data_IF_199845096999
#
_entry.id   IF_199845096999
#
_cell.length_a   1.000
_cell.length_b   1.000
_cell.length_c   1.000
_cell.angle_alpha   90.00
_cell.angle_beta   90.00
_cell.angle_gamma   90.00
#
_symmetry.space_group_name_H-M   'P 1'
#
loop_
_entity.id
_entity.type
_entity.pdbx_description
1 polymer ?
#
# COMPACT_ATOMS: atom_id res chain seq x y z
N UNK A 1 -27.96 -62.21 35.70
CA UNK A 1 -28.77 -62.79 34.26
C UNK A 1 -29.16 -61.19 33.74
N UNK A 2 -28.54 -60.87 33.11
CA UNK A 2 -28.65 -59.52 31.84
C UNK A 2 -28.44 -59.65 30.74
N UNK A 3 -29.45 -59.14 30.07
CA UNK A 3 -29.68 -59.98 28.69
C UNK A 3 -29.06 -58.64 27.92
N UNK A 4 -28.21 -58.81 26.41
CA UNK A 4 -28.65 -58.76 25.13
C UNK A 4 -28.72 -57.26 24.89
N UNK A 5 -28.07 -56.77 23.94
CA UNK A 5 -28.24 -55.78 22.97
C UNK A 5 -27.00 -54.72 22.30
N UNK A 6 -26.38 -55.12 20.94
CA UNK A 6 -26.66 -54.91 19.53
C UNK A 6 -25.49 -53.84 19.19
N UNK A 7 -24.41 -53.57 18.57
CA UNK A 7 -24.17 -52.94 17.13
C UNK A 7 -24.08 -51.23 17.33
N UNK A 8 -23.32 -50.37 17.24
CA UNK A 8 -23.05 -49.84 15.92
C UNK A 8 -21.52 -49.67 15.83
N UNK A 9 -20.86 -49.98 14.56
CA UNK A 9 -19.67 -49.11 14.74
C UNK A 9 -19.08 -47.94 13.90
N UNK A 10 -17.98 -47.18 14.50
CA UNK A 10 -18.02 -46.06 14.28
C UNK A 10 -17.57 -46.04 12.97
N UNK A 11 -18.51 -45.00 12.47
CA UNK A 11 -18.25 -44.04 10.96
C UNK A 11 -16.81 -42.87 11.38
N UNK A 12 -15.97 -43.50 10.81
CA UNK A 12 -15.06 -42.38 10.16
C UNK A 12 -15.48 -42.15 9.44
N UNK A 13 -15.63 -40.19 9.47
CA UNK A 13 -15.99 -39.03 9.21
C UNK A 13 -14.71 -38.38 7.94
N UNK A 14 -14.89 -39.06 6.87
CA UNK A 14 -13.84 -38.42 5.75
C UNK A 14 -14.03 -37.34 5.94
N UNK A 15 -11.78 -36.83 6.14
CA UNK A 15 -12.01 -35.73 5.72
C UNK A 15 -11.88 -35.18 4.48
N UNK A 16 -12.69 -34.14 4.02
CA UNK A 16 -12.83 -33.37 2.89
C UNK A 16 -11.63 -33.91 1.58
N UNK A 17 -11.78 -34.18 0.26
CA UNK A 17 -11.24 -34.26 -1.24
C UNK A 17 -10.64 -33.08 -1.31
N UNK A 18 -10.08 -33.32 -2.25
CA UNK A 18 -8.89 -32.15 -2.94
C UNK A 18 -9.42 -31.13 -3.62
N UNK A 19 -11.01 -31.29 -3.85
CA UNK A 19 -11.60 -30.34 -4.90
C UNK A 19 -11.50 -29.11 -3.52
N UNK A 20 -11.70 -28.82 -2.78
CA UNK A 20 -11.46 -27.26 -1.87
C UNK A 20 -10.17 -26.54 -2.33
N UNK A 21 -9.27 -27.24 -2.40
CA UNK A 21 -7.58 -27.19 -2.62
C UNK A 21 -7.35 -26.21 -4.23
N UNK A 22 -8.33 -27.05 -5.21
CA UNK A 22 -8.30 -26.40 -6.12
C UNK A 22 -8.98 -25.47 -6.52
N UNK A 23 -10.43 -25.40 -5.63
CA UNK A 23 -11.11 -24.32 -6.08
C UNK A 23 -10.80 -22.68 -5.48
N UNK A 24 -9.60 -23.06 -4.48
CA UNK A 24 -8.97 -21.89 -3.88
C UNK A 24 -7.69 -21.04 -4.67
N UNK A 25 -7.20 -22.25 -5.48
CA UNK A 25 -5.99 -22.32 -6.29
C UNK A 25 -6.49 -21.31 -7.25
N UNK A 26 -7.44 -21.78 -8.31
CA UNK A 26 -7.79 -20.81 -9.09
C UNK A 26 -8.69 -19.47 -9.02
N UNK A 27 -9.36 -18.93 -7.52
CA UNK A 27 -9.20 -17.67 -7.64
C UNK A 27 -8.27 -16.89 -7.31
N UNK A 28 -7.00 -17.79 -6.51
CA UNK A 28 -6.40 -16.78 -5.87
C UNK A 28 -5.31 -16.71 -7.43
N UNK A 29 -5.29 -17.37 -8.45
CA UNK A 29 -4.60 -17.33 -9.84
C UNK A 29 -5.06 -16.28 -10.58
N UNK A 30 -6.42 -16.32 -10.54
CA UNK A 30 -7.35 -15.29 -11.28
C UNK A 30 -7.44 -13.87 -10.51
N UNK A 31 -7.30 -13.53 -9.35
CA UNK A 31 -7.00 -11.97 -8.65
C UNK A 31 -5.94 -11.63 -8.96
N UNK A 32 -4.53 -12.89 -8.85
CA UNK A 32 -3.22 -12.13 -9.20
C UNK A 32 -3.03 -11.77 -10.75
N UNK A 33 -3.97 -12.06 -11.65
CA UNK A 33 -3.37 -11.70 -12.67
C UNK A 33 -4.43 -10.40 -13.19
N UNK A 34 -5.42 -10.09 -12.23
CA UNK A 34 -6.07 -9.29 -12.58
C UNK A 34 -5.11 -8.07 -11.57
N UNK A 35 -4.72 -7.73 -10.65
CA UNK A 35 -3.77 -7.25 -10.17
C UNK A 35 -2.61 -6.37 -10.72
N UNK A 36 -2.22 -7.31 -11.38
CA UNK A 36 -1.06 -6.73 -12.62
C UNK A 36 -2.06 -5.76 -13.74
N UNK A 37 -3.31 -6.28 -14.32
CA UNK A 37 -3.82 -5.79 -14.74
C UNK A 37 -4.44 -4.38 -14.79
N UNK A 38 -4.87 -3.98 -13.32
CA UNK A 38 -5.31 -2.99 -13.18
C UNK A 38 -4.13 -1.58 -13.16
N UNK A 39 -3.05 -1.88 -13.42
CA UNK A 39 -1.96 -0.74 -13.87
C UNK A 39 -1.51 -0.71 -15.22
N UNK A 40 -2.18 -1.61 -16.01
CA UNK A 40 -1.88 -0.96 -17.51
C UNK A 40 -3.12 -0.43 -18.47
N UNK A 41 -2.73 0.36 -19.02
CA UNK A 41 -3.50 1.44 -19.24
C UNK A 41 -4.43 0.23 -20.26
N UNK A 42 -5.77 1.22 -20.09
CA UNK A 42 -6.95 0.81 -21.22
C UNK A 42 -7.43 1.50 -21.85
N UNK A 43 -7.97 1.04 -22.46
CA UNK A 43 -8.50 1.90 -23.93
C UNK A 43 -10.19 2.45 -23.38
N UNK A 44 -10.41 3.33 -23.55
CA UNK A 44 -12.26 4.03 -23.66
C UNK A 44 -12.22 4.58 -24.75
N UNK A 45 -13.52 3.87 -25.53
CA UNK A 45 -13.95 5.10 -26.40
C UNK A 45 -15.24 5.56 -25.67
N UNK A 46 -15.94 7.00 -26.93
CA UNK A 46 -16.43 8.14 -26.36
C UNK A 46 -18.01 7.30 -26.29
N UNK A 47 -18.62 7.74 -25.41
CA UNK A 47 -19.64 7.21 -24.19
C UNK A 47 -19.74 6.35 -23.95
N UNK A 48 -18.63 5.75 -23.14
CA UNK A 48 -18.23 4.75 -22.32
C UNK A 48 -17.87 5.27 -20.96
N UNK A 49 -18.59 4.88 -20.19
CA UNK A 49 -18.01 4.97 -18.47
C UNK A 49 -17.61 3.47 -17.94
N UNK A 50 -16.35 3.62 -17.37
CA UNK A 50 -15.62 2.52 -16.72
C UNK A 50 -15.56 2.90 -15.08
N UNK A 51 -15.87 1.74 -14.53
CA UNK A 51 -15.72 1.68 -12.80
C UNK A 51 -14.30 1.28 -12.65
N UNK A 52 -13.82 1.58 -11.75
CA UNK A 52 -12.34 0.54 -11.07
C UNK A 52 -12.66 0.81 -9.68
N UNK A 53 -12.48 -0.31 -8.84
CA UNK A 53 -12.49 -0.18 -7.21
C UNK A 53 -10.63 -0.62 -6.78
N UNK A 54 -10.59 -0.29 -6.19
CA UNK A 54 -8.61 -0.26 -5.72
C UNK A 54 -9.00 -0.02 -3.78
N UNK A 55 -9.20 -1.48 -3.26
CA UNK A 55 -9.44 -1.61 -1.73
C UNK A 55 -10.88 -0.13 -1.56
N UNK A 56 -10.74 0.52 -1.09
CA UNK A 56 -11.63 1.71 -0.32
C UNK A 56 -11.73 2.94 -1.34
N UNK A 57 -10.75 3.11 -2.55
CA UNK A 57 -11.04 4.04 -3.37
C UNK A 57 -12.18 3.42 -4.74
N UNK A 58 -13.10 4.25 -4.84
CA UNK A 58 -13.95 3.56 -6.58
C UNK A 58 -13.82 4.67 -7.13
N UNK A 59 -13.45 4.97 -8.53
CA UNK A 59 -13.06 5.60 -9.93
C UNK A 59 -14.06 5.34 -10.55
N UNK A 60 -14.50 6.41 -11.49
CA UNK A 60 -15.19 6.24 -12.68
C UNK A 60 -14.83 7.39 -13.47
N UNK A 61 -14.59 6.91 -14.97
CA UNK A 61 -13.93 7.71 -15.74
C UNK A 61 -14.76 7.38 -16.84
N UNK A 62 -15.23 8.57 -17.42
CA UNK A 62 -16.67 8.52 -18.34
C UNK A 62 -15.30 9.21 -19.67
N UNK A 63 -15.70 8.93 -20.96
CA UNK A 63 -15.41 9.61 -21.82
C UNK A 63 -15.88 10.16 -22.70
N UNK A 64 -16.15 11.64 -23.68
CA UNK A 64 -16.73 12.02 -24.76
C UNK A 64 -15.68 12.07 -25.97
N UNK A 65 -15.95 12.63 -27.01
CA UNK A 65 -15.13 12.83 -28.16
C UNK A 65 -13.72 13.59 -27.68
N UNK A 66 -13.72 14.45 -26.77
CA UNK A 66 -12.73 15.29 -26.56
C UNK A 66 -12.27 15.38 -25.22
N UNK A 67 -12.93 15.06 -24.17
CA UNK A 67 -13.17 15.35 -22.81
C UNK A 67 -12.70 13.59 -22.19
N UNK A 68 -12.29 13.86 -20.91
CA UNK A 68 -11.96 12.67 -19.61
C UNK A 68 -12.91 13.64 -18.70
N UNK A 69 -13.72 12.90 -17.92
CA UNK A 69 -14.40 13.04 -17.24
C UNK A 69 -14.06 11.62 -15.94
N UNK A 70 -13.91 12.53 -14.52
CA UNK A 70 -13.15 11.18 -13.71
C UNK A 70 -14.34 12.10 -12.38
N UNK A 71 -14.96 10.67 -11.42
CA UNK A 71 -15.38 10.62 -10.37
C UNK A 71 -14.84 10.08 -9.72
N UNK A 72 -14.78 9.94 -8.37
CA UNK A 72 -14.42 9.55 -7.32
C UNK A 72 -15.28 9.23 -5.74
N UNK A 73 -15.06 8.33 -5.25
CA UNK A 73 -15.99 8.14 -3.93
C UNK A 73 -15.10 6.91 -2.87
N UNK A 74 -15.30 7.08 -1.98
CA UNK A 74 -14.37 6.12 -1.37
C UNK A 74 -15.92 4.88 -0.22
N UNK A 75 -15.28 3.56 -0.33
CA UNK A 75 -16.23 2.78 0.37
C UNK A 75 -15.51 3.02 2.03
N UNK A 76 -16.46 2.40 2.88
CA UNK A 76 -15.77 2.48 3.81
C UNK A 76 -15.94 1.30 4.65
N UNK A 77 -14.44 0.79 5.01
CA UNK A 77 -13.89 -0.63 5.59
C UNK A 77 -13.78 -2.10 4.57
N UNK A 78 -14.02 -1.72 3.05
CA UNK A 78 -13.55 -2.23 2.03
C UNK A 78 -12.11 -1.97 2.18
N UNK A 79 -11.66 -3.18 2.23
CA UNK A 79 -9.63 -3.18 1.87
C UNK A 79 -9.32 -3.99 0.96
N UNK A 80 -10.60 -4.80 0.43
CA UNK A 80 -9.38 -6.16 -0.47
C UNK A 80 -10.28 -6.22 -1.53
N UNK A 81 -11.44 -5.31 -2.03
CA UNK A 81 -11.89 -5.64 -3.26
C UNK A 81 -10.90 -4.82 -4.15
N UNK A 82 -10.76 -5.43 -5.53
CA UNK A 82 -10.37 -4.95 -6.65
C UNK A 82 -11.32 -5.09 -7.87
N UNK A 83 -11.88 -3.90 -8.66
CA UNK A 83 -12.67 -4.02 -9.72
C UNK A 83 -11.86 -3.47 -10.95
N UNK A 84 -11.73 -3.57 -12.27
CA UNK A 84 -10.76 -3.17 -13.17
C UNK A 84 -11.69 -2.82 -14.15
N UNK A 85 -11.61 -2.06 -14.50
CA UNK A 85 -12.93 -1.01 -15.68
C UNK A 85 -14.18 -1.56 -16.44
N UNK A 86 -15.28 -2.36 -15.49
CA UNK A 86 -16.31 -2.45 -15.50
C UNK A 86 -16.82 -1.24 -15.89
N UNK A 87 -17.76 -1.70 -16.77
CA UNK A 87 -19.25 -0.61 -17.18
C UNK A 87 -19.68 -0.64 -15.95
N UNK A 88 -20.14 0.96 -15.61
CA UNK A 88 -20.82 0.93 -14.93
C UNK A 88 -22.00 0.76 -15.19
N UNK A 89 -22.66 0.16 -13.58
CA UNK A 89 -24.61 0.22 -14.15
C UNK A 89 -24.93 0.69 -12.78
N UNK A 90 -24.35 1.60 -12.38
CA UNK A 90 -25.81 2.34 -10.74
C UNK A 90 -24.94 3.66 -11.07
N UNK A 91 -25.88 4.47 -10.49
CA UNK A 91 -26.13 5.92 -10.27
C UNK A 91 -25.35 7.32 -10.23
N UNK A 92 -24.81 7.31 -11.69
CA UNK A 92 -23.74 7.91 -12.12
C UNK A 92 -24.62 10.27 -12.14
N UNK A 93 -25.14 9.94 -11.71
CA UNK A 93 -26.21 11.36 -11.06
C UNK A 93 -25.83 12.19 -10.27
N UNK A 94 -25.46 11.01 -9.31
CA UNK A 94 -25.21 11.72 -8.09
C UNK A 94 -23.39 12.22 -7.74
N UNK A 95 -22.76 11.74 -8.54
CA UNK A 95 -21.03 12.18 -8.67
C UNK A 95 -20.72 13.68 -8.98
N UNK A 96 -19.51 13.73 -8.33
CA UNK A 96 -18.95 15.14 -8.66
C UNK A 96 -18.17 14.48 -9.51
N UNK A 97 -18.21 15.44 -10.60
CA UNK A 97 -17.11 15.11 -11.85
C UNK A 97 -16.07 16.02 -11.81
N UNK A 98 -14.48 15.93 -12.03
CA UNK A 98 -13.94 16.51 -12.44
C UNK A 98 -13.42 16.60 -13.96
N UNK A 99 -13.54 17.39 -14.61
CA UNK A 99 -13.49 17.74 -16.19
C UNK A 99 -11.94 18.11 -16.94
N UNK A 100 -11.61 16.99 -17.88
CA UNK A 100 -10.12 17.60 -18.82
C UNK A 100 -10.25 17.79 -20.27
N UNK A 101 -10.25 18.86 -20.83
CA UNK A 101 -10.49 18.60 -22.41
C UNK A 101 -8.92 18.10 -23.00
N UNK A 102 -9.33 16.84 -23.62
CA UNK A 102 -7.90 16.29 -23.76
C UNK A 102 -7.74 15.73 -25.12
N UNK A 103 -8.39 16.10 -26.26
CA UNK A 103 -8.44 16.12 -27.32
C UNK A 103 -9.01 14.32 -27.78
N UNK A 104 -8.77 14.40 -29.26
CA UNK A 104 -9.58 12.78 -29.91
C UNK A 104 -8.61 11.58 -30.14
N UNK A 105 -7.40 12.07 -30.28
CA UNK A 105 -6.12 11.13 -30.67
C UNK A 105 -5.78 10.20 -28.75
N UNK A 106 -5.95 10.89 -27.90
CA UNK A 106 -5.28 9.86 -26.79
C UNK A 106 -6.82 9.02 -26.17
N UNK A 107 -6.71 8.00 -25.90
CA UNK A 107 -7.63 6.80 -26.10
C UNK A 107 -7.70 6.26 -24.37
N UNK A 108 -6.28 5.92 -23.95
CA UNK A 108 -6.29 4.65 -22.99
C UNK A 108 -6.32 5.46 -21.66
N UNK A 109 -6.82 5.39 -20.52
CA UNK A 109 -6.47 5.80 -19.25
C UNK A 109 -5.48 4.64 -18.78
N UNK A 110 -4.41 5.27 -17.80
CA UNK A 110 -3.82 4.44 -17.26
C UNK A 110 -3.78 5.34 -15.46
N UNK A 111 -3.89 3.81 -14.37
CA UNK A 111 -3.77 3.91 -13.48
C UNK A 111 -2.34 3.73 -13.15
N UNK A 112 -1.28 4.33 -12.13
CA UNK A 112 -0.27 4.12 -11.71
C UNK A 112 -0.38 3.73 -10.02
N UNK A 113 -0.05 3.58 -8.75
CA UNK A 113 -0.10 3.63 -7.75
C UNK A 113 1.69 3.98 -7.30
N UNK A 114 1.75 5.13 -6.56
CA UNK A 114 2.48 5.88 -6.45
C UNK A 114 2.65 6.15 -4.61
N UNK A 115 3.54 6.52 -4.23
CA UNK A 115 3.89 6.94 -2.36
C UNK A 115 3.11 7.89 -2.14
N UNK A 116 3.15 8.41 -0.74
CA UNK A 116 2.20 9.37 -0.28
C UNK A 116 3.18 10.53 -0.62
N UNK A 117 2.93 11.84 -0.61
CA UNK A 117 3.82 13.08 -1.05
C UNK A 117 4.69 13.49 0.29
N UNK A 118 4.60 12.61 1.24
CA UNK A 118 4.90 13.58 3.15
C UNK A 118 5.11 11.75 3.05
N UNK A 119 6.63 12.49 4.26
CA UNK A 119 6.93 11.50 5.04
C UNK A 119 5.56 10.70 6.15
N UNK A 120 5.76 9.02 6.52
CA UNK A 120 4.81 8.73 7.21
C UNK A 120 5.27 8.49 8.80
N UNK A 121 4.10 8.49 9.65
CA UNK A 121 4.86 8.37 10.98
C UNK A 121 4.56 6.58 11.35
N UNK A 122 4.93 5.65 12.08
CA UNK A 122 4.98 4.36 11.66
C UNK A 122 5.26 4.09 13.21
N UNK A 123 4.61 3.17 13.88
CA UNK A 123 4.57 2.57 15.30
C UNK A 123 4.46 1.24 15.05
N UNK A 124 4.99 0.27 15.80
CA UNK A 124 5.11 -0.74 15.94
C UNK A 124 3.84 -1.53 16.30
N UNK A 125 4.05 -2.87 16.23
CA UNK A 125 2.55 -3.42 16.64
C UNK A 125 2.58 -3.83 17.86
N UNK A 126 3.62 -3.69 18.59
CA UNK A 126 3.80 -4.45 20.19
C UNK A 126 5.18 -3.57 20.21
N UNK A 127 5.59 -2.44 21.40
CA UNK A 127 6.87 -2.04 21.91
C UNK A 127 7.69 -3.21 21.83
N UNK A 128 8.67 -3.01 21.67
CA UNK A 128 10.22 -3.34 21.53
C UNK A 128 11.36 -3.02 21.62
N UNK A 129 12.41 -3.34 22.32
CA UNK A 129 13.73 -2.81 22.14
C UNK A 129 14.66 -3.21 21.81
N UNK A 130 15.35 -2.34 20.85
CA UNK A 130 16.68 -2.73 19.90
C UNK A 130 18.04 -2.38 21.12
N UNK A 131 18.57 -3.58 21.48
CA UNK A 131 19.62 -3.71 22.38
C UNK A 131 20.68 -2.71 21.93
N UNK A 132 21.67 -2.04 22.56
CA UNK A 132 22.97 -1.93 21.80
C UNK A 132 23.88 -2.73 20.48
N UNK A 133 24.02 -2.59 19.51
CA UNK A 133 24.36 -3.13 18.76
C UNK A 133 23.48 -3.76 18.01
N UNK A 134 22.26 -3.86 18.06
CA UNK A 134 21.31 -5.02 17.74
C UNK A 134 20.58 -4.59 16.35
N UNK A 135 19.71 -5.07 15.86
CA UNK A 135 19.06 -5.19 14.74
C UNK A 135 17.60 -5.56 14.83
N UNK A 136 16.68 -4.76 13.88
CA UNK A 136 15.45 -5.28 13.53
C UNK A 136 15.38 -5.27 12.23
N UNK A 137 14.18 -6.37 11.99
CA UNK A 137 13.73 -6.40 10.35
C UNK A 137 11.95 -5.68 10.59
N UNK A 138 11.28 -4.67 9.97
CA UNK A 138 10.12 -5.28 10.47
C UNK A 138 9.17 -4.62 8.89
N UNK A 139 8.11 -4.98 8.42
CA UNK A 139 7.39 -4.47 7.32
C UNK A 139 6.48 -3.66 7.60
N UNK A 140 6.10 -2.47 6.58
CA UNK A 140 5.37 -1.40 6.96
C UNK A 140 4.10 -1.49 5.56
N UNK A 141 3.12 -1.78 5.75
CA UNK A 141 1.90 -1.55 4.89
C UNK A 141 1.29 -0.22 4.86
N UNK A 142 1.29 0.37 3.86
CA UNK A 142 1.70 1.82 3.46
C UNK A 142 0.57 2.10 2.50
N UNK A 143 -0.59 2.91 2.07
CA UNK A 143 -1.66 3.15 1.53
C UNK A 143 -1.27 3.72 0.16
N UNK A 144 -1.09 3.51 -0.96
CA UNK A 144 -0.65 3.68 -2.17
C UNK A 144 -1.41 5.05 -2.70
N UNK A 145 -1.56 6.59 -3.34
CA UNK A 145 -1.59 6.88 -4.00
C UNK A 145 -2.00 6.62 -5.62
N UNK A 146 -3.00 6.90 -6.14
CA UNK A 146 -3.42 6.31 -7.89
C UNK A 146 -2.96 7.51 -8.68
N UNK A 147 -2.22 7.72 -9.48
CA UNK A 147 -1.98 8.67 -10.45
C UNK A 147 -2.83 7.99 -11.67
N UNK A 148 -3.34 9.17 -12.04
CA UNK A 148 -4.46 8.82 -13.26
C UNK A 148 -4.07 9.66 -14.33
N UNK A 149 -3.59 8.97 -15.25
CA UNK A 149 -2.59 9.58 -16.35
C UNK A 149 -3.73 8.98 -17.72
N UNK A 150 -3.58 9.76 -18.91
CA UNK A 150 -4.32 9.97 -20.44
C UNK A 150 -2.53 9.38 -20.67
N UNK A 151 -2.84 8.36 -21.74
CA UNK A 151 -1.43 7.52 -22.51
C UNK A 151 -1.80 7.52 -23.69
N UNK A 152 -0.80 7.60 -24.28
CA UNK A 152 -0.82 7.70 -26.47
C UNK A 152 0.10 8.79 -26.69
N UNK A 153 -0.12 9.13 -27.67
CA UNK A 153 0.52 10.80 -28.17
C UNK A 153 0.60 11.83 -27.36
N UNK A 154 0.09 11.91 -26.51
CA UNK A 154 -0.07 13.57 -25.77
C UNK A 154 0.07 13.13 -23.96
N UNK A 155 0.81 12.33 -23.57
CA UNK A 155 0.43 11.77 -22.22
C UNK A 155 0.52 12.78 -21.61
N UNK A 156 -0.27 13.08 -20.40
CA UNK A 156 -0.57 13.69 -19.12
C UNK A 156 -0.82 12.84 -18.44
N UNK A 157 -1.13 13.71 -17.05
CA UNK A 157 -0.82 13.32 -15.35
C UNK A 157 -2.71 14.14 -15.65
N UNK A 158 -3.50 13.50 -15.39
CA UNK A 158 -4.43 14.58 -14.55
C UNK A 158 -4.48 14.69 -13.45
N UNK A 159 -4.54 14.03 -12.60
CA UNK A 159 -4.89 13.88 -10.85
C UNK A 159 -4.15 12.57 -10.02
N UNK A 160 -3.72 13.18 -9.09
CA UNK A 160 -3.63 11.86 -8.36
C UNK A 160 -4.36 11.90 -6.98
N UNK A 161 -4.69 10.56 -6.39
CA UNK A 161 -5.77 10.68 -5.60
C UNK A 161 -5.07 10.04 -4.38
N UNK A 162 -5.53 10.03 -3.32
CA UNK A 162 -4.84 8.97 -1.90
C UNK A 162 -6.36 7.50 -2.05
N UNK A 163 -5.68 6.69 -1.88
CA UNK A 163 -6.66 5.38 -1.99
C UNK A 163 -7.18 5.79 -0.20
N UNK A 164 -6.52 6.13 0.62
CA UNK A 164 -6.91 6.38 2.04
C UNK A 164 -6.25 7.72 2.42
N UNK A 165 -7.51 8.37 2.87
CA UNK A 165 -6.97 9.66 3.19
C UNK A 165 -6.71 9.14 4.91
N UNK A 166 -4.96 9.80 4.91
CA UNK A 166 -4.57 9.86 6.30
C UNK A 166 -4.28 11.16 6.82
N UNK A 167 -4.92 10.74 8.27
CA UNK A 167 -4.96 12.48 9.20
C UNK A 167 -3.20 12.92 9.12
N UNK A 168 -3.26 14.13 9.06
CA UNK A 168 -1.95 14.78 8.98
C UNK A 168 -0.90 14.87 10.63
N UNK A 169 0.15 14.71 10.82
CA UNK A 169 0.47 14.45 12.08
C UNK A 169 1.67 15.45 12.39
N UNK A 170 2.56 15.54 13.43
CA UNK A 170 3.66 16.84 13.24
C UNK A 170 4.44 16.04 13.32
N UNK A 171 5.77 15.30 13.41
CA UNK A 171 6.90 14.48 13.93
C UNK A 171 7.98 15.76 14.62
N UNK A 172 8.55 15.44 15.71
CA UNK A 172 9.75 15.92 16.47
C UNK A 172 9.22 17.18 16.88
N UNK A 173 10.00 18.62 17.44
CA UNK A 173 9.55 19.66 18.24
C UNK A 173 8.84 20.70 17.40
N UNK A 174 7.82 21.45 18.04
CA UNK A 174 6.95 22.57 17.66
C UNK A 174 8.40 23.01 16.54
N UNK A 175 9.33 23.70 16.66
CA UNK A 175 10.01 23.96 15.70
C UNK A 175 10.79 23.89 14.89
N UNK A 176 10.75 22.37 15.00
CA UNK A 176 11.92 21.76 14.33
C UNK A 176 11.66 20.30 13.81
N UNK A 177 10.20 20.00 13.76
CA UNK A 177 9.52 18.92 13.27
C UNK A 177 8.94 19.08 11.85
N UNK A 178 8.70 17.55 11.35
CA UNK A 178 8.18 17.99 9.83
C UNK A 178 6.37 17.04 9.94
N UNK A 179 5.96 17.99 8.89
CA UNK A 179 4.66 17.50 8.72
C UNK A 179 4.65 16.02 7.91
N UNK A 180 3.92 15.05 8.88
CA UNK A 180 3.81 14.07 7.81
C UNK A 180 2.60 13.45 8.35
N UNK A 181 2.20 12.30 7.44
CA UNK A 181 0.74 11.50 8.11
C UNK A 181 0.97 10.66 8.81
N UNK A 182 0.01 9.88 9.58
CA UNK A 182 -0.03 8.91 10.75
C UNK A 182 -0.36 7.88 9.95
N UNK A 183 0.49 7.06 10.07
CA UNK A 183 -0.41 5.02 9.71
C UNK A 183 -1.09 4.93 10.40
N UNK A 184 -2.41 4.24 10.43
CA UNK A 184 -3.06 3.57 11.04
C UNK A 184 -2.58 2.18 10.96
N UNK A 185 -1.97 1.17 9.98
CA UNK A 185 -1.00 -0.11 10.19
C UNK A 185 -0.11 0.21 10.82
N UNK A 186 0.66 -0.73 11.66
CA UNK A 186 1.62 -0.85 12.78
C UNK A 186 2.47 -1.92 11.85
N UNK A 187 3.81 -1.39 12.06
CA UNK A 187 4.95 -2.22 11.46
C UNK A 187 5.08 -3.49 12.70
N UNK A 188 5.04 -4.61 11.03
CA UNK A 188 5.12 -5.95 11.70
C UNK A 188 6.37 -6.67 11.99
N UNK A 189 6.81 -7.60 12.54
CA UNK A 189 7.69 -8.62 12.18
C UNK A 189 7.54 -9.88 11.42
N UNK A 190 6.55 -10.35 10.84
CA UNK A 190 6.55 -11.46 9.96
C UNK A 190 5.62 -10.96 9.08
N UNK A 191 5.98 -11.38 7.95
CA UNK A 191 5.58 -10.95 6.17
C UNK A 191 3.88 -12.37 6.51
N UNK A 192 4.13 -13.19 6.65
CA UNK A 192 3.19 -14.40 6.76
C UNK A 192 1.70 -14.02 7.28
N UNK A 193 1.70 -12.87 8.29
CA UNK A 193 0.13 -12.61 8.63
C UNK A 193 -0.27 -11.72 7.67
N UNK A 194 0.16 -10.72 6.76
CA UNK A 194 -0.12 -9.21 5.80
C UNK A 194 -0.95 -10.27 4.99
N UNK A 195 -2.51 -9.50 4.68
CA UNK A 195 -3.17 -10.06 3.91
C UNK A 195 -3.40 -9.05 2.72
N UNK A 196 -3.24 -9.29 1.08
CA UNK A 196 -3.14 -8.98 0.15
C UNK A 196 -4.79 -7.97 0.26
N UNK A 197 -4.23 -6.47 -0.10
CA UNK A 197 -4.45 -5.08 -0.19
C UNK A 197 -4.59 -5.03 -1.67
N UNK A 198 -4.79 -4.20 -2.86
CA UNK A 198 -4.63 -3.68 -3.78
C UNK A 198 -4.23 -2.31 -3.82
N UNK A 199 -4.82 -1.85 -2.86
CA UNK A 199 -4.31 -0.55 -2.67
C UNK A 199 -3.10 0.49 -1.44
N UNK A 200 -2.38 -1.14 -1.54
CA UNK A 200 -1.09 -1.09 -0.09
C UNK A 200 0.46 -1.18 -0.73
N UNK A 201 1.26 -0.76 -0.31
CA UNK A 201 2.58 -1.18 -0.43
C UNK A 201 3.07 -1.96 0.85
N UNK A 202 4.24 -2.76 0.52
CA UNK A 202 4.82 -3.50 1.28
C UNK A 202 6.11 -2.81 1.42
N UNK A 203 7.02 -2.36 2.56
CA UNK A 203 7.95 -1.37 3.08
C UNK A 203 8.52 -2.28 3.97
N UNK A 204 9.55 -2.87 3.52
CA UNK A 204 10.54 -3.58 4.37
C UNK A 204 11.89 -2.72 5.15
N UNK A 205 11.62 -2.68 6.48
CA UNK A 205 12.76 -1.66 7.15
C UNK A 205 13.55 -2.32 7.92
N UNK A 206 14.76 -2.29 8.03
CA UNK A 206 16.03 -2.72 8.56
C UNK A 206 16.45 -1.82 9.32
N UNK A 207 16.68 -1.64 11.03
CA UNK A 207 16.63 -0.77 11.55
C UNK A 207 18.02 -1.40 12.69
N UNK A 208 19.51 -0.81 12.76
CA UNK A 208 20.37 -0.67 13.16
C UNK A 208 20.86 -0.11 14.43
N UNK A 209 21.08 -0.37 15.53
CA UNK A 209 21.01 0.37 16.99
C UNK A 209 22.34 0.30 17.32
N UNK A 210 23.16 1.06 17.15
CA UNK A 210 24.68 1.67 17.73
C UNK A 210 24.30 2.07 19.13
N UNK A 211 23.45 2.08 20.11
CA UNK A 211 22.72 2.15 21.73
C UNK A 211 21.08 2.24 21.27
N UNK A 212 21.01 1.75 22.49
CA UNK A 212 19.75 1.44 22.98
C UNK A 212 18.93 1.77 22.62
N UNK A 213 17.71 1.26 21.26
CA UNK A 213 16.67 1.98 21.12
C UNK A 213 15.33 1.36 21.27
N UNK A 214 14.75 2.23 22.72
CA UNK A 214 13.03 1.59 22.62
C UNK A 214 12.32 2.96 21.04
N UNK A 215 11.72 1.60 20.51
CA UNK A 215 11.14 1.73 19.50
C UNK A 215 9.44 2.07 19.14
N UNK A 216 9.54 3.47 19.21
CA UNK A 216 7.57 3.87 19.62
C UNK A 216 7.85 3.98 18.51
N UNK A 217 8.31 5.21 17.69
CA UNK A 217 7.66 5.95 16.26
C UNK A 217 8.63 5.76 15.51
N UNK A 218 8.73 5.92 14.44
CA UNK A 218 9.57 5.93 13.25
C UNK A 218 8.97 6.79 12.02
N UNK A 219 9.50 8.11 11.58
CA UNK A 219 9.09 9.08 10.60
C UNK A 219 9.82 8.30 9.32
N UNK A 220 9.16 7.63 8.42
CA UNK A 220 9.62 6.68 7.08
C UNK A 220 9.25 7.80 6.12
N UNK A 221 10.13 8.29 5.72
CA UNK A 221 10.16 9.61 4.09
C UNK A 221 9.90 8.47 3.04
N UNK A 222 8.91 8.45 2.84
CA UNK A 222 8.45 7.09 2.06
C UNK A 222 8.48 7.86 0.51
N UNK A 223 8.20 9.29 0.03
CA UNK A 223 8.94 9.84 -0.67
C UNK A 223 10.40 9.87 -1.54
N UNK A 224 11.21 8.96 -1.33
CA UNK A 224 12.35 8.32 -1.76
C UNK A 224 12.05 7.16 -2.19
N UNK A 225 10.52 6.62 -1.50
CA UNK A 225 10.40 5.02 -2.22
C UNK A 225 10.05 4.59 -3.58
N UNK A 226 10.41 3.49 -4.37
CA UNK A 226 9.88 2.74 -5.56
C UNK A 226 8.97 2.17 -5.17
N UNK A 227 7.73 1.93 -6.07
CA UNK A 227 7.21 0.78 -6.22
C UNK A 227 7.43 -0.19 -7.21
N UNK A 228 7.28 -1.43 -6.83
CA UNK A 228 7.04 -2.80 -6.90
C UNK A 228 6.25 -3.76 -7.51
N UNK A 229 6.14 -4.40 -8.62
CA UNK A 229 5.52 -5.00 -8.48
C UNK A 229 5.80 -6.64 -8.34
N UNK A 230 4.62 -7.49 -7.64
CA UNK A 230 5.34 -8.54 -7.35
C UNK A 230 3.92 -9.15 -7.96
N UNK A 231 3.67 -10.99 -7.85
CA UNK A 231 2.13 -11.62 -7.97
C UNK A 231 1.17 -11.19 -7.33
N UNK A 232 1.11 -11.20 -6.02
CA UNK A 232 0.28 -10.52 -5.21
C UNK A 232 0.54 -9.85 -4.35
N UNK A 233 0.92 -9.02 -4.06
CA UNK A 233 1.80 -7.68 -3.44
C UNK A 233 2.50 -6.44 -4.30
N UNK A 234 2.67 -5.31 -3.62
CA UNK A 234 3.32 -4.13 -4.16
C UNK A 234 4.01 -4.12 -3.54
N UNK A 235 5.76 -3.68 -3.46
CA UNK A 235 6.74 -3.90 -2.52
C UNK A 235 7.26 -2.27 -2.97
N UNK A 236 7.77 -1.73 -2.09
CA UNK A 236 8.67 -0.88 -1.79
C UNK A 236 10.17 -1.14 -2.40
N UNK A 237 11.62 -0.26 -2.51
CA UNK A 237 12.64 -0.98 -2.00
C UNK A 237 13.10 -0.77 -0.46
N UNK A 238 13.88 -1.61 0.27
CA UNK A 238 14.00 -0.97 1.50
C UNK A 238 15.09 -0.19 2.32
N UNK A 239 14.43 0.06 3.14
CA UNK A 239 14.91 1.08 4.25
C UNK A 239 15.79 0.50 5.16
N UNK A 240 16.98 1.13 5.53
CA UNK A 240 18.12 0.73 6.31
C UNK A 240 17.67 2.07 7.17
N UNK A 241 18.08 2.35 8.17
CA UNK A 241 17.60 2.52 9.35
C UNK A 241 19.08 2.69 10.34
N UNK A 242 20.29 3.59 10.62
CA UNK A 242 21.04 3.24 11.35
C UNK A 242 20.67 4.48 12.45
N UNK A 243 20.34 3.93 13.87
CA UNK A 243 20.09 4.82 14.77
C UNK A 243 21.64 5.50 16.12
N UNK A 244 21.44 5.61 16.45
CA UNK A 244 23.37 6.66 16.82
C UNK A 244 22.97 7.09 17.68
N UNK A 245 21.79 7.00 18.88
CA UNK A 245 21.49 7.52 19.73
C UNK A 245 20.92 8.51 20.07
N UNK A 246 19.68 9.61 21.00
CA UNK A 246 18.74 10.50 20.74
C UNK A 246 19.33 11.75 20.19
N UNK A 247 20.18 11.87 21.20
CA UNK A 247 20.93 13.44 20.51
C UNK A 247 21.28 13.29 18.73
N UNK A 248 21.86 11.99 18.15
CA UNK A 248 21.97 12.50 17.17
C UNK A 248 21.09 12.25 15.88
N UNK A 249 21.40 12.68 15.08
CA UNK A 249 20.77 12.27 13.47
C UNK A 249 20.27 10.77 13.50
N UNK A 250 19.46 9.93 12.93
CA UNK A 250 19.60 8.57 12.50
C UNK A 250 19.93 9.25 10.61
N UNK A 251 20.64 7.71 10.34
CA UNK A 251 21.75 7.69 9.08
C UNK A 251 20.24 6.61 8.56
N UNK A 252 19.32 7.16 7.08
CA UNK A 252 18.41 6.47 6.47
C UNK A 252 19.39 6.46 5.29
N UNK A 253 19.15 5.02 4.32
CA UNK A 253 19.50 4.39 3.39
C UNK A 253 18.20 4.20 2.57
N UNK A 254 18.08 4.43 1.39
CA UNK A 254 17.11 3.83 0.64
C UNK A 254 18.08 2.79 -0.73
N UNK A 255 17.57 1.32 -0.16
CA UNK A 255 17.94 0.29 -1.66
C UNK A 255 17.49 0.94 -2.82
N UNK A 256 18.21 0.97 -3.90
CA UNK A 256 17.79 1.26 -5.29
C UNK A 256 16.73 0.41 -6.46
N UNK A 257 17.18 -0.92 -5.82
CA UNK A 257 16.46 -2.28 -6.05
C UNK A 257 15.03 -2.63 -5.17
N UNK A 258 13.94 -3.97 -5.81
CA UNK A 258 13.38 -4.70 -5.53
C UNK A 258 13.70 -5.41 -4.10
N UNK A 259 13.53 -5.75 -3.02
CA UNK A 259 13.73 -5.95 -1.88
C UNK A 259 13.70 -7.61 -1.90
N UNK A 260 15.16 -8.35 -1.55
CA UNK A 260 15.54 -9.58 -1.91
C UNK A 260 14.47 -10.82 -1.22
N UNK A 261 14.08 -10.13 0.11
CA UNK A 261 12.74 -11.09 -0.19
C UNK A 261 11.23 -11.65 -0.61
N UNK A 262 10.97 -10.45 -2.05
CA UNK A 262 10.23 -10.86 -2.08
C UNK A 262 10.39 -11.32 -3.76
N UNK A 263 9.39 -11.61 -4.52
CA UNK A 263 9.20 -12.21 -5.76
C UNK A 263 9.22 -10.78 -6.55
N UNK A 264 9.03 -9.78 -6.30
CA UNK A 264 8.68 -8.57 -7.24
C UNK A 264 9.99 -8.12 -8.28
N UNK A 265 9.26 -8.01 -9.39
CA UNK A 265 10.63 -7.79 -10.72
C UNK A 265 10.05 -6.52 -11.62
N UNK A 266 8.71 -6.33 -11.32
CA UNK A 266 9.01 -5.30 -12.84
C UNK A 266 8.62 -3.73 -11.31
N UNK A 267 9.46 -2.67 -12.02
CA UNK A 267 9.43 -1.40 -11.40
C UNK A 267 8.06 -0.83 -11.68
N UNK A 268 7.01 -0.73 -11.10
CA UNK A 268 5.54 0.12 -11.12
C UNK A 268 5.86 1.86 -10.94
N UNK A 269 6.12 2.28 -10.08
CA UNK A 269 6.95 3.88 -10.50
C UNK A 269 7.86 4.07 -9.69
N UNK A 270 8.17 5.17 -10.31
CA UNK A 270 9.77 5.68 -9.51
C UNK A 270 9.03 6.59 -8.48
N UNK A 271 10.74 6.96 -7.68
CA UNK A 271 10.22 7.59 -6.63
C UNK A 271 9.99 9.20 -6.45
N UNK A 272 9.31 9.81 -5.73
CA UNK A 272 8.92 10.86 -6.36
C UNK A 272 10.15 12.23 -6.13
N UNK A 273 10.89 11.72 -5.15
CA UNK A 273 12.25 12.44 -4.68
C UNK A 273 13.26 11.25 -5.00
N UNK A 274 14.25 11.70 -5.79
CA UNK A 274 15.64 10.67 -5.72
C UNK A 274 16.31 10.32 -4.45
N UNK A 275 16.43 9.35 -4.44
CA UNK A 275 16.98 8.40 -3.19
C UNK A 275 18.30 9.19 -3.50
N UNK A 276 18.59 9.78 -1.67
CA UNK A 276 20.06 10.42 -1.44
C UNK A 276 20.66 8.89 -0.25
N UNK A 277 21.85 9.21 -0.74
CA UNK A 277 22.60 7.70 0.53
C UNK A 277 22.84 8.53 1.10
N UNK A 278 22.61 8.43 2.63
CA UNK A 278 23.11 8.67 3.99
C UNK A 278 22.52 10.25 4.54
N UNK A 279 21.20 10.01 3.79
CA UNK A 279 20.35 10.84 4.60
C UNK A 279 20.59 11.03 6.05
N UNK A 280 21.04 12.43 6.89
CA UNK A 280 20.56 12.24 7.92
C UNK A 280 19.52 13.00 8.79
N UNK A 281 18.73 12.35 9.24
CA UNK A 281 17.38 13.12 9.80
C UNK A 281 17.22 12.72 11.49
N UNK A 282 15.86 13.70 12.11
CA UNK A 282 15.51 12.61 13.26
C UNK A 282 14.11 11.98 12.74
N UNK A 283 14.72 10.93 12.78
CA UNK A 283 13.34 9.63 12.73
C UNK A 283 12.78 8.86 13.63
N UNK A 284 13.82 9.18 14.46
CA UNK A 284 13.17 8.39 15.94
C UNK A 284 12.86 9.97 16.86
N UNK A 285 11.60 10.16 17.67
CA UNK A 285 11.68 10.34 18.66
C UNK A 285 10.63 9.70 20.06
N UNK A 286 11.07 9.98 21.45
CA UNK A 286 10.18 9.68 22.71
C UNK A 286 9.34 10.62 22.88
N UNK A 287 8.38 10.58 23.51
CA UNK A 287 7.28 11.64 23.87
C UNK A 287 7.60 11.49 25.71
N UNK A 288 9.17 13.03 25.83
CA UNK A 288 9.14 12.84 27.06
C UNK A 288 7.98 13.54 27.51
N UNK A 289 7.10 12.89 28.43
CA UNK A 289 6.00 13.25 29.13
C UNK A 289 6.44 14.79 29.68
N UNK A 290 6.10 15.77 29.45
CA UNK A 290 6.14 16.84 30.34
C UNK A 290 5.55 16.75 32.03
N UNK A 291 6.16 16.21 32.46
CA UNK A 291 5.74 16.31 33.98
C UNK A 291 6.53 17.38 34.87
N UNK A 292 5.60 18.55 34.58
CA UNK A 292 6.06 19.56 35.47
C UNK A 292 5.07 20.64 34.76
N UNK A 293 4.07 20.81 35.59
CA UNK A 293 4.07 21.51 36.69
C UNK A 293 2.85 21.29 37.41
#
# INVERSE_FOLDING_TARGET
MLAVGSNDPLVLRQVGGPARLHRNKARLDRGQEEEMRVWKPRALKPGQVLHWQIGPLKIWIRRTQDELHLAKERAVEDEETLVVGEAATESEEKLEWDRWVVGEADRAVQFVPVMPDRPVIVRPESDFIIPAGGEAAFFVSIPVWIRISIVGQRPVTLREVPTVVLSKSWFGGPASGELCYALKTKARRSLETLPIRPHRVICPVRNFAREELDFKRLCLHVEHLKIFGSKTHLWTNQVEVTYRGEEQLAQIDFADAAPAISDAKELISESRLPAVKGILRKSFSSLKAFSGI
#
